data_IF_284173254847
#
_entry.id   IF_284173254847
#
_cell.length_a   1.000
_cell.length_b   1.000
_cell.length_c   1.000
_cell.angle_alpha   90.00
_cell.angle_beta   90.00
_cell.angle_gamma   90.00
#
_symmetry.space_group_name_H-M   'P 1'
#
loop_
_entity.id
_entity.type
_entity.pdbx_description
1 polymer ?
#
# COMPACT_ATOMS: atom_id res chain seq x y z
N UNK A 1 19.43 -0.93 -33.24
CA UNK A 1 19.65 -2.17 -32.38
C UNK A 1 18.15 -2.46 -31.51
N UNK A 2 17.81 -3.18 -31.82
CA UNK A 2 16.25 -3.57 -31.02
C UNK A 2 16.77 -4.40 -30.32
N UNK A 3 16.92 -4.10 -28.59
CA UNK A 3 16.59 -4.66 -27.74
C UNK A 3 15.99 -5.47 -27.54
N UNK A 4 16.07 -6.86 -27.89
CA UNK A 4 15.15 -8.04 -27.75
C UNK A 4 14.66 -8.05 -26.67
N UNK A 5 14.40 -7.48 -25.58
CA UNK A 5 14.06 -8.15 -23.68
C UNK A 5 12.76 -8.35 -24.43
N UNK A 6 12.57 -10.06 -23.84
CA UNK A 6 11.61 -11.02 -24.38
C UNK A 6 10.97 -10.63 -22.97
N UNK A 7 9.37 -9.58 -24.08
CA UNK A 7 8.38 -9.30 -23.10
C UNK A 7 8.03 -10.64 -22.18
N UNK A 8 7.67 -10.32 -20.79
CA UNK A 8 7.05 -11.55 -20.23
C UNK A 8 4.99 -12.05 -21.14
N UNK A 9 5.07 -13.34 -20.69
CA UNK A 9 3.57 -13.43 -21.48
C UNK A 9 2.87 -12.77 -20.43
N UNK A 10 1.39 -12.35 -20.63
CA UNK A 10 0.36 -12.06 -19.79
C UNK A 10 0.05 -12.91 -18.82
N UNK A 11 0.46 -14.20 -18.81
CA UNK A 11 0.16 -15.28 -17.77
C UNK A 11 1.27 -14.73 -16.51
N UNK A 12 2.76 -14.50 -16.92
CA UNK A 12 3.58 -14.20 -15.90
C UNK A 12 3.79 -12.84 -15.80
N UNK A 13 2.96 -11.98 -16.41
CA UNK A 13 3.19 -10.98 -15.77
C UNK A 13 1.70 -11.26 -14.47
N UNK A 14 1.12 -11.83 -14.75
CA UNK A 14 -0.08 -11.68 -13.59
C UNK A 14 -0.10 -12.52 -12.51
N UNK A 15 1.18 -13.50 -12.91
CA UNK A 15 1.70 -14.33 -11.63
C UNK A 15 2.86 -13.39 -10.87
N UNK A 16 3.64 -12.88 -11.51
CA UNK A 16 4.49 -11.90 -11.08
C UNK A 16 3.81 -10.71 -10.10
N UNK A 17 2.49 -10.04 -10.62
CA UNK A 17 1.66 -9.59 -9.49
C UNK A 17 1.11 -10.17 -9.09
N UNK A 18 0.70 -11.26 -8.79
CA UNK A 18 0.46 -11.57 -7.79
C UNK A 18 1.56 -11.78 -6.59
N UNK A 19 2.92 -12.08 -6.89
CA UNK A 19 3.81 -12.57 -6.25
C UNK A 19 4.15 -11.05 -5.21
N UNK A 20 4.38 -9.84 -6.20
CA UNK A 20 4.82 -8.85 -5.48
C UNK A 20 3.03 -8.41 -4.74
N UNK A 21 2.02 -8.79 -4.83
CA UNK A 21 1.16 -8.64 -4.08
C UNK A 21 1.07 -9.08 -2.49
N UNK A 22 1.87 -10.78 -2.95
CA UNK A 22 2.07 -11.53 -1.48
C UNK A 22 3.16 -10.64 -0.66
N UNK A 23 4.03 -10.52 -1.04
CA UNK A 23 5.29 -9.92 -0.64
C UNK A 23 4.90 -8.37 0.33
N UNK A 24 4.07 -7.36 -0.66
CA UNK A 24 3.76 -6.54 0.18
C UNK A 24 2.59 -6.66 1.20
N UNK A 25 1.56 -8.02 1.23
CA UNK A 25 0.97 -8.25 2.31
C UNK A 25 1.55 -8.73 3.74
N UNK A 26 3.26 -9.77 3.26
CA UNK A 26 3.81 -9.88 4.28
C UNK A 26 4.43 -9.32 5.12
N UNK A 27 5.15 -8.12 4.38
CA UNK A 27 5.59 -6.88 5.13
C UNK A 27 4.97 -5.92 5.59
N UNK A 28 3.53 -5.73 5.28
CA UNK A 28 2.51 -4.78 5.62
C UNK A 28 1.80 -5.38 7.14
N UNK A 29 1.70 -6.97 7.35
CA UNK A 29 1.68 -7.17 8.23
C UNK A 29 2.46 -6.53 9.76
N UNK A 30 3.90 -7.14 9.29
CA UNK A 30 4.95 -6.76 9.95
C UNK A 30 5.35 -5.63 9.90
N UNK A 31 5.26 -4.99 9.39
CA UNK A 31 5.32 -3.11 9.64
C UNK A 31 4.06 -2.58 10.31
N UNK A 32 2.90 -2.89 10.09
CA UNK A 32 2.04 -2.14 10.84
C UNK A 32 0.82 -2.77 11.55
N UNK A 33 1.53 -4.35 11.96
CA UNK A 33 0.81 -5.12 13.22
C UNK A 33 1.73 -5.50 14.23
N UNK A 34 2.94 -6.45 13.55
CA UNK A 34 3.97 -6.77 14.83
C UNK A 34 4.59 -5.95 15.29
N UNK A 35 5.38 -4.63 14.67
CA UNK A 35 6.06 -3.97 14.74
C UNK A 35 5.35 -2.57 16.13
N UNK A 36 3.83 -2.45 15.76
CA UNK A 36 3.20 -1.67 16.48
C UNK A 36 2.79 -2.25 17.89
N UNK A 37 2.49 -3.72 17.73
CA UNK A 37 1.96 -4.23 18.69
C UNK A 37 3.48 -4.50 19.85
N UNK A 38 4.81 -4.93 19.12
CA UNK A 38 6.18 -5.06 19.90
C UNK A 38 6.54 -3.77 21.17
N UNK A 39 6.28 -2.63 20.41
CA UNK A 39 7.07 -1.36 20.46
C UNK A 39 6.52 -0.19 21.58
N UNK A 40 4.88 -0.25 21.02
CA UNK A 40 4.05 1.23 20.99
C UNK A 40 2.91 0.72 22.24
N UNK A 41 3.05 1.28 23.26
CA UNK A 41 1.94 1.08 23.85
C UNK A 41 1.24 2.49 23.68
N UNK A 42 -0.31 1.93 24.05
CA UNK A 42 -1.64 3.06 23.91
C UNK A 42 -1.36 3.55 25.57
N UNK A 43 -1.49 4.93 25.33
CA UNK A 43 -1.28 5.86 26.72
C UNK A 43 -0.21 6.15 26.91
N UNK A 44 0.98 5.48 26.83
CA UNK A 44 2.05 5.23 27.57
C UNK A 44 3.30 5.98 27.06
N UNK A 45 3.81 7.17 26.81
CA UNK A 45 4.80 7.82 25.94
C UNK A 45 5.73 7.69 26.42
N UNK A 46 6.42 7.48 27.45
CA UNK A 46 7.36 6.86 28.14
C UNK A 46 8.24 5.08 27.74
N UNK A 47 6.98 4.52 28.13
CA UNK A 47 6.90 3.11 27.66
C UNK A 47 7.21 3.40 26.32
N UNK A 48 6.56 3.36 25.16
CA UNK A 48 6.70 3.36 23.92
C UNK A 48 8.11 3.78 23.51
N UNK A 49 9.04 4.93 24.28
CA UNK A 49 10.23 5.91 23.71
C UNK A 49 11.23 4.65 24.43
N UNK A 50 10.66 3.89 25.41
CA UNK A 50 11.84 2.99 25.97
C UNK A 50 11.97 1.84 25.30
N UNK A 51 10.65 1.31 24.83
CA UNK A 51 10.99 0.31 24.36
C UNK A 51 11.46 0.17 22.69
N UNK A 52 11.39 1.14 22.16
CA UNK A 52 12.34 1.55 20.19
C UNK A 52 13.56 1.80 21.32
N UNK A 53 14.05 2.94 22.53
CA UNK A 53 15.43 3.20 22.80
C UNK A 53 15.91 2.00 22.84
N UNK A 54 15.36 0.83 23.64
CA UNK A 54 15.63 -0.84 23.95
C UNK A 54 16.45 -1.49 22.41
N UNK A 55 15.35 -1.48 21.24
CA UNK A 55 15.83 -2.37 20.39
C UNK A 55 14.96 -1.09 19.02
N UNK A 56 16.63 -0.34 18.54
CA UNK A 56 16.21 0.56 18.02
C UNK A 56 16.36 -0.14 16.55
N UNK A 57 17.11 -0.96 16.49
CA UNK A 57 17.65 -2.25 15.00
C UNK A 57 16.42 -2.66 14.64
N UNK A 58 15.56 -3.52 15.59
CA UNK A 58 14.47 -4.14 15.53
C UNK A 58 13.64 -3.24 15.00
N UNK A 59 13.09 -2.06 15.80
CA UNK A 59 11.94 -0.94 14.84
C UNK A 59 12.54 -0.34 13.87
N UNK A 60 13.70 -0.01 13.65
CA UNK A 60 13.68 0.32 12.34
C UNK A 60 13.84 -0.20 11.13
N UNK A 61 14.48 -1.31 11.32
CA UNK A 61 14.31 -2.50 10.05
C UNK A 61 12.76 -3.21 10.03
N UNK A 62 11.90 -3.18 11.19
CA UNK A 62 10.43 -3.67 11.28
C UNK A 62 9.74 -2.61 10.64
N UNK A 63 9.99 -1.15 10.76
CA UNK A 63 9.05 -0.43 10.40
C UNK A 63 9.76 0.54 8.86
N UNK A 64 10.67 0.89 9.43
CA UNK A 64 11.44 1.64 7.79
C UNK A 64 12.02 0.45 6.59
N UNK A 65 12.48 -0.55 7.21
CA UNK A 65 12.91 -1.71 6.36
C UNK A 65 12.15 -2.45 5.48
N UNK A 66 10.25 -2.37 6.05
CA UNK A 66 9.46 -3.26 5.87
C UNK A 66 8.65 -2.48 4.81
N UNK A 67 8.47 -1.04 5.49
CA UNK A 67 7.91 -0.35 4.20
C UNK A 67 8.97 0.23 2.71
N UNK A 68 9.59 0.00 3.04
CA UNK A 68 10.56 0.28 1.55
C UNK A 68 10.31 -1.13 0.79
N UNK A 69 10.23 -2.19 1.33
CA UNK A 69 10.25 -3.48 0.45
C UNK A 69 8.44 -3.35 -0.12
N UNK A 70 7.59 -3.05 0.92
CA UNK A 70 6.38 -2.46 -0.03
C UNK A 70 6.55 -1.48 -1.10
N UNK A 71 7.25 -0.36 -0.69
CA UNK A 71 6.91 0.77 -1.28
C UNK A 71 8.01 0.48 -2.42
N UNK A 72 8.81 -0.49 -2.58
CA UNK A 72 9.43 -0.45 -4.10
C UNK A 72 8.69 -2.08 -4.81
N UNK A 73 7.91 -2.89 -3.85
CA UNK A 73 6.84 -3.65 -4.76
C UNK A 73 6.06 -3.11 -5.41
N UNK A 74 5.65 -1.88 -4.34
CA UNK A 74 4.29 -0.72 -5.30
C UNK A 74 4.43 -0.29 -6.63
N UNK A 75 5.58 0.14 -6.39
CA UNK A 75 6.52 0.54 -8.14
C UNK A 75 6.33 -0.27 -9.60
N UNK A 76 6.85 -1.68 -9.03
CA UNK A 76 6.73 -2.18 -9.80
C UNK A 76 5.25 -2.94 -10.40
N UNK A 77 4.74 -3.30 -8.95
CA UNK A 77 3.33 -3.88 -9.51
C UNK A 77 2.12 -2.42 -10.16
N UNK A 78 2.56 -1.37 -9.83
CA UNK A 78 1.39 -0.58 -10.31
C UNK A 78 2.01 -0.54 -11.91
N UNK A 79 3.11 -0.98 -12.23
CA UNK A 79 3.61 -1.10 -13.81
C UNK A 79 3.67 -2.09 -14.59
N UNK A 80 3.30 -3.46 -13.93
CA UNK A 80 2.79 -4.46 -13.86
C UNK A 80 1.38 -4.76 -14.24
N UNK A 81 0.65 -4.00 -13.35
CA UNK A 81 -0.72 -3.48 -13.88
C UNK A 81 -1.43 -2.88 -14.89
N UNK A 82 -0.37 -1.70 -14.57
CA UNK A 82 -0.39 -0.85 -15.86
C UNK A 82 -0.32 -2.03 -17.30
N UNK A 83 0.51 -2.15 -17.65
CA UNK A 83 0.80 -3.54 -18.94
C UNK A 83 -0.26 -4.00 -18.97
N UNK A 84 -0.52 -4.85 -17.94
CA UNK A 84 -1.38 -5.75 -18.13
C UNK A 84 -3.12 -5.25 -18.34
N UNK A 85 -3.71 -4.41 -18.21
CA UNK A 85 -5.08 -3.75 -17.97
C UNK A 85 -4.77 -2.88 -19.59
N UNK A 86 -3.88 -2.28 -19.71
CA UNK A 86 -3.75 -1.21 -21.03
C UNK A 86 -4.67 -1.15 -22.35
N UNK A 87 -4.40 -3.22 -22.59
CA UNK A 87 -5.15 -3.10 -23.46
C UNK A 87 -6.73 -2.92 -23.62
N UNK A 88 -7.47 -3.23 -22.07
CA UNK A 88 -8.73 -2.61 -21.83
C UNK A 88 -8.82 -1.26 -22.54
N UNK A 89 -8.08 -0.13 -21.32
CA UNK A 89 -8.42 1.33 -21.41
C UNK A 89 -6.91 1.63 -21.54
N UNK A 90 -6.09 2.30 -21.74
CA UNK A 90 -4.93 3.25 -21.59
C UNK A 90 -4.80 4.23 -20.34
N UNK A 91 -6.38 4.76 -20.74
CA UNK A 91 -6.68 5.76 -20.23
C UNK A 91 -6.49 5.55 -19.03
N UNK A 92 -7.60 4.73 -18.52
CA UNK A 92 -7.73 3.93 -17.20
C UNK A 92 -6.98 3.47 -16.31
N UNK A 93 -5.84 2.29 -17.04
CA UNK A 93 -5.07 1.85 -16.69
C UNK A 93 -3.65 2.59 -16.34
N UNK A 94 -3.38 3.77 -16.97
CA UNK A 94 -2.66 5.01 -16.39
C UNK A 94 -3.16 5.53 -15.32
N UNK A 95 -4.36 6.28 -15.42
CA UNK A 95 -4.73 6.61 -14.11
C UNK A 95 -4.79 5.88 -13.01
N UNK A 96 -5.38 4.57 -13.00
CA UNK A 96 -4.70 3.16 -11.62
C UNK A 96 -3.79 3.75 -11.00
N UNK A 97 -2.67 3.50 -12.56
CA UNK A 97 -1.46 3.27 -12.14
C UNK A 97 -0.80 4.46 -11.65
N UNK A 98 -0.85 5.81 -12.21
CA UNK A 98 0.13 6.88 -11.44
C UNK A 98 -1.39 7.22 -9.69
N UNK A 99 -2.65 6.77 -9.71
CA UNK A 99 -3.29 7.13 -8.69
C UNK A 99 -2.29 6.28 -7.73
N UNK A 100 -1.72 4.82 -7.40
CA UNK A 100 -1.12 3.94 -6.77
C UNK A 100 0.48 4.80 -6.93
N UNK A 101 1.08 5.36 -7.62
CA UNK A 101 2.31 6.16 -7.61
C UNK A 101 2.46 6.98 -6.50
N UNK A 102 1.36 7.98 -6.78
CA UNK A 102 0.90 9.31 -6.08
C UNK A 102 0.96 8.63 -4.52
N UNK A 103 -0.11 7.51 -4.01
CA UNK A 103 0.14 6.94 -2.62
C UNK A 103 1.52 6.39 -2.40
N UNK A 104 2.07 5.74 -2.92
CA UNK A 104 3.33 5.09 -2.83
C UNK A 104 4.55 6.37 -2.80
N UNK A 105 4.04 7.73 -3.05
CA UNK A 105 5.67 8.44 -3.34
C UNK A 105 4.86 9.19 -1.79
N UNK A 106 3.81 9.37 -1.38
CA UNK A 106 3.27 10.28 -0.14
C UNK A 106 3.70 9.09 1.27
N UNK A 107 3.55 7.51 0.69
CA UNK A 107 3.74 7.19 2.49
C UNK A 107 5.52 7.01 1.77
N UNK A 108 6.33 6.64 0.87
CA UNK A 108 7.88 7.04 0.92
C UNK A 108 8.26 8.19 2.06
N UNK A 109 7.54 9.26 1.53
CA UNK A 109 7.94 10.59 1.82
C UNK A 109 7.46 10.58 4.02
N UNK A 110 6.65 9.82 4.17
CA UNK A 110 5.91 9.84 5.08
C UNK A 110 6.56 9.12 6.47
N UNK A 111 7.61 8.25 5.15
CA UNK A 111 8.55 7.42 6.62
C UNK A 111 9.75 8.76 6.96
N UNK A 112 9.86 9.47 6.73
CA UNK A 112 10.62 11.03 7.22
C UNK A 112 9.98 10.68 9.18
N UNK A 113 8.75 10.63 9.26
CA UNK A 113 8.29 10.61 10.36
C UNK A 113 9.08 9.77 11.80
N UNK A 114 9.49 8.16 10.64
CA UNK A 114 10.23 7.49 11.78
C UNK A 114 11.79 7.94 11.94
N UNK A 115 12.42 8.69 10.76
CA UNK A 115 13.49 8.95 11.12
C UNK A 115 13.33 10.12 12.20
N UNK A 116 12.55 10.91 12.19
CA UNK A 116 12.48 12.13 13.37
C UNK A 116 12.49 11.30 14.61
N UNK A 117 11.60 10.13 14.51
CA UNK A 117 11.76 9.31 15.87
C UNK A 117 13.08 8.52 16.38
N UNK A 118 14.04 8.82 15.45
CA UNK A 118 15.57 7.96 15.84
C UNK A 118 16.15 9.39 15.73
N UNK A 119 16.19 10.44 15.36
CA UNK A 119 16.85 11.25 15.69
C UNK A 119 16.58 12.32 17.13
N UNK A 120 15.24 11.81 17.36
CA UNK A 120 14.48 12.49 19.36
C UNK A 120 15.55 11.43 20.01
N UNK A 121 15.77 10.21 19.68
CA UNK A 121 16.39 9.08 20.92
C UNK A 121 17.50 8.94 20.87
N UNK A 122 18.08 9.34 19.80
CA UNK A 122 19.61 8.74 19.46
C UNK A 122 20.43 10.15 18.82
N UNK A 123 19.45 11.25 18.35
CA UNK A 123 20.34 11.69 17.18
C UNK A 123 21.18 13.11 17.74
N UNK A 124 21.75 12.71 19.06
CA UNK A 124 23.28 13.69 19.20
C UNK A 124 22.80 14.70 19.97
N UNK A 125 22.79 15.86 19.21
CA UNK A 125 22.74 17.10 20.25
C UNK A 125 21.60 17.57 19.71
N UNK A 126 20.45 17.02 18.81
CA UNK A 126 18.97 17.43 18.77
C UNK A 126 18.59 16.44 20.16
N UNK A 127 18.67 15.62 20.53
CA UNK A 127 18.01 14.67 21.83
C UNK A 127 18.77 15.74 23.24
N UNK A 128 19.83 16.31 23.28
CA UNK A 128 19.92 17.21 24.02
C UNK A 128 19.32 18.49 24.04
N UNK A 129 18.67 18.65 23.33
CA UNK A 129 17.64 19.95 23.11
C UNK A 129 16.32 20.14 23.70
N UNK A 130 16.31 18.88 24.33
CA UNK A 130 14.67 18.42 24.75
C UNK A 130 14.93 18.28 26.43
N UNK A 131 13.66 18.16 26.96
CA UNK A 131 13.84 17.58 28.55
C UNK A 131 13.04 15.80 27.94
N UNK A 132 13.60 15.22 28.71
CA UNK A 132 12.85 13.84 28.16
C UNK A 132 11.33 13.27 28.17
N UNK A 133 10.86 14.02 28.48
CA UNK A 133 9.20 14.41 29.08
C UNK A 133 8.77 14.77 27.13
N UNK A 134 9.71 16.00 26.65
CA UNK A 134 9.54 16.38 25.55
C UNK A 134 9.90 15.27 24.35
N UNK A 135 10.82 14.79 24.95
CA UNK A 135 11.21 13.86 23.45
C UNK A 135 10.19 13.07 23.28
N UNK A 136 9.56 12.10 24.54
CA UNK A 136 8.69 11.06 24.67
C UNK A 136 7.39 11.82 24.03
N UNK A 137 6.61 13.00 24.06
CA UNK A 137 5.64 13.57 23.39
C UNK A 137 5.93 13.64 22.12
N UNK A 138 7.29 14.35 21.83
CA UNK A 138 7.11 14.61 20.01
C UNK A 138 7.33 13.34 19.42
N UNK A 139 8.24 12.07 20.20
CA UNK A 139 8.08 10.99 19.79
C UNK A 139 6.84 10.02 19.30
N UNK A 140 5.91 10.24 20.13
CA UNK A 140 4.31 9.73 20.19
C UNK A 140 3.59 11.00 18.86
N UNK A 141 4.15 12.14 19.10
CA UNK A 141 3.46 12.91 17.85
C UNK A 141 4.12 12.35 16.34
N UNK A 142 5.17 11.96 16.11
CA UNK A 142 5.76 11.41 14.95
C UNK A 142 5.34 10.26 14.66
N UNK A 143 4.64 9.26 15.15
CA UNK A 143 4.38 8.36 15.38
C UNK A 143 2.90 8.54 14.30
N UNK A 144 2.38 9.12 15.68
CA UNK A 144 0.55 9.64 14.78
C UNK A 144 1.07 10.43 13.75
N UNK A 145 1.38 11.42 13.33
CA UNK A 145 2.12 11.78 12.08
C UNK A 145 2.17 11.10 11.22
N UNK A 146 2.92 9.62 11.39
CA UNK A 146 3.23 8.50 10.79
C UNK A 146 1.81 8.04 10.35
N UNK A 147 1.23 7.68 11.08
CA UNK A 147 -0.50 7.70 10.96
C UNK A 147 -1.33 8.29 9.85
N UNK A 148 -1.19 9.32 10.33
CA UNK A 148 -2.09 10.51 9.07
C UNK A 148 -1.66 10.33 8.03
N UNK A 149 0.05 10.43 7.81
CA UNK A 149 0.31 10.81 6.74
C UNK A 149 0.04 9.01 5.84
N UNK A 150 -0.22 8.00 6.45
CA UNK A 150 -0.52 6.78 5.71
C UNK A 150 -2.21 6.98 5.41
N UNK A 151 -2.67 7.06 5.90
CA UNK A 151 -4.15 7.65 5.71
C UNK A 151 -4.85 8.56 4.70
N UNK A 152 -3.66 9.58 4.36
CA UNK A 152 -3.41 10.77 3.31
C UNK A 152 -3.20 9.52 1.91
N UNK A 153 -2.00 9.01 2.12
CA UNK A 153 -1.62 8.00 0.59
C UNK A 153 -2.71 7.36 0.62
N UNK A 154 -3.76 6.53 1.03
CA UNK A 154 -5.21 5.65 1.13
C UNK A 154 -5.85 6.40 0.27
N UNK A 155 -6.13 7.82 0.73
CA UNK A 155 -6.93 8.22 -0.01
C UNK A 155 -6.42 8.41 -1.60
N UNK A 156 -5.00 8.49 -1.86
CA UNK A 156 -4.90 8.44 -3.26
C UNK A 156 -4.68 7.00 -4.12
N UNK A 157 -4.96 6.05 -2.86
CA UNK A 157 -5.38 4.74 -3.43
C UNK A 157 -6.43 4.10 -3.98
N UNK A 158 -7.59 5.45 -3.41
CA UNK A 158 -8.99 4.97 -3.64
C UNK A 158 -9.34 5.06 -5.30
N UNK A 159 -8.88 5.87 -6.23
CA UNK A 159 -8.90 6.01 -7.49
C UNK A 159 -8.36 5.04 -8.30
N UNK A 160 -7.04 4.53 -7.62
CA UNK A 160 -6.41 3.21 -8.11
C UNK A 160 -7.39 1.68 -7.94
N UNK A 161 -7.83 1.78 -6.78
CA UNK A 161 -8.55 0.54 -6.18
C UNK A 161 -10.32 0.81 -6.95
N UNK A 162 -10.88 1.90 -7.29
CA UNK A 162 -11.95 1.40 -7.98
C UNK A 162 -12.09 1.58 -9.81
N UNK A 163 -10.92 1.96 -10.48
CA UNK A 163 -10.64 1.94 -11.24
C UNK A 163 -9.87 0.64 -11.90
N UNK A 164 -9.09 -0.35 -11.29
CA UNK A 164 -9.03 -1.19 -11.17
C UNK A 164 -9.95 -2.43 -10.98
N UNK A 165 -10.99 -2.32 -10.36
CA UNK A 165 -12.09 -3.27 -10.17
C UNK A 165 -12.98 -3.38 -11.29
N UNK A 166 -13.48 -1.87 -11.95
CA UNK A 166 -13.77 -1.08 -13.17
C UNK A 166 -13.06 -2.36 -14.69
N UNK A 167 -11.75 -2.18 -14.40
CA UNK A 167 -11.14 -2.75 -15.73
C UNK A 167 -11.24 -3.89 -15.70
N UNK A 168 -11.32 -4.69 -14.30
CA UNK A 168 -11.05 -6.30 -14.14
C UNK A 168 -12.77 -6.53 -14.35
N UNK A 169 -13.68 -6.08 -14.05
CA UNK A 169 -15.12 -6.19 -14.54
C UNK A 169 -15.47 -6.41 -15.86
N UNK A 170 -14.64 -4.96 -17.17
CA UNK A 170 -14.65 -4.98 -17.98
C UNK A 170 -13.61 -5.79 -19.19
N UNK A 171 -12.44 -6.10 -18.52
CA UNK A 171 -11.70 -7.10 -19.21
C UNK A 171 -12.11 -8.42 -19.72
N UNK A 172 -12.72 -9.05 -18.69
CA UNK A 172 -13.10 -10.75 -18.88
C UNK A 172 -11.96 -11.51 -18.93
N UNK A 173 -10.61 -10.95 -18.18
CA UNK A 173 -9.47 -11.64 -18.04
C UNK A 173 -10.20 -12.60 -16.49
N UNK A 174 -10.64 -12.19 -15.65
CA UNK A 174 -10.93 -12.65 -14.38
C UNK A 174 -12.03 -12.85 -14.44
N UNK A 175 -12.24 -13.49 -13.09
CA UNK A 175 -13.94 -13.34 -12.62
C UNK A 175 -14.26 -11.78 -12.46
N UNK A 176 -15.59 -11.75 -12.51
CA UNK A 176 -16.27 -10.00 -12.45
C UNK A 176 -16.21 -9.89 -10.94
N UNK A 177 -16.67 -11.16 -9.97
CA UNK A 177 -16.52 -11.05 -8.95
C UNK A 177 -15.64 -10.19 -8.11
N UNK A 178 -14.68 -10.47 -8.69
CA UNK A 178 -12.95 -10.04 -8.31
C UNK A 178 -13.13 -8.41 -8.07
N UNK A 179 -13.39 -8.28 -9.62
CA UNK A 179 -13.80 -6.74 -10.25
C UNK A 179 -14.83 -5.97 -8.81
N UNK A 180 -15.82 -6.35 -8.52
CA UNK A 180 -17.32 -6.12 -7.48
C UNK A 180 -16.62 -6.22 -6.36
N UNK A 181 -15.67 -6.97 -6.25
CA UNK A 181 -14.75 -6.82 -4.43
C UNK A 181 -13.79 -5.71 -4.72
N UNK A 182 -12.96 -5.24 -5.52
CA UNK A 182 -12.29 -3.90 -5.77
C UNK A 182 -13.48 -2.63 -5.84
N UNK A 183 -14.56 -2.48 -6.16
CA UNK A 183 -15.07 -1.61 -5.90
C UNK A 183 -15.76 -1.19 -4.70
N UNK A 184 -15.91 -2.52 -4.08
CA UNK A 184 -16.73 -2.23 -2.81
C UNK A 184 -15.69 -2.09 -1.97
N UNK A 185 -14.52 -2.27 -1.82
CA UNK A 185 -12.88 -2.07 -1.39
C UNK A 185 -12.67 -0.71 -1.48
N UNK A 186 -12.80 -0.16 -2.52
CA UNK A 186 -12.57 1.30 -2.58
C UNK A 186 -13.37 2.29 -2.26
N UNK A 187 -14.90 1.81 -2.64
CA UNK A 187 -15.96 2.57 -1.50
C UNK A 187 -15.71 2.10 -0.19
N UNK A 188 -15.18 1.60 0.58
CA UNK A 188 -14.65 1.39 1.68
C UNK A 188 -13.84 2.50 2.03
N UNK A 189 -12.42 2.15 1.51
CA UNK A 189 -11.27 3.26 1.50
C UNK A 189 -11.91 4.79 1.59
N UNK A 190 -12.49 4.38 0.76
CA UNK A 190 -13.02 6.23 0.69
C UNK A 190 -13.68 6.86 1.99
N UNK A 191 -14.80 5.61 2.42
CA UNK A 191 -15.73 6.26 3.74
C UNK A 191 -14.64 6.25 4.56
N UNK A 192 -13.42 5.50 5.02
CA UNK A 192 -12.15 5.15 6.44
C UNK A 192 -11.72 6.41 5.96
N UNK A 193 -10.81 6.60 4.71
CA UNK A 193 -10.14 7.75 4.79
C UNK A 193 -10.24 9.17 4.97
N UNK A 194 -12.02 9.06 4.26
CA UNK A 194 -12.54 10.64 4.88
C UNK A 194 -12.88 10.57 6.24
N UNK A 195 -13.28 9.52 6.99
CA UNK A 195 -13.77 9.17 8.04
C UNK A 195 -12.30 9.73 9.18
N UNK A 196 -11.31 8.92 8.92
CA UNK A 196 -10.41 9.52 9.68
C UNK A 196 -9.28 10.60 9.73
N UNK A 197 -9.41 11.06 8.35
CA UNK A 197 -8.92 12.34 7.83
C UNK A 197 -10.12 13.49 8.38
N UNK A 198 -11.12 13.60 8.62
CA UNK A 198 -12.21 15.31 8.35
C UNK A 198 -12.98 14.97 9.57
N UNK A 199 -13.42 13.90 10.17
CA UNK A 199 -14.27 13.75 11.58
C UNK A 199 -13.53 13.26 12.72
N UNK A 200 -13.37 14.07 13.45
CA UNK A 200 -13.08 14.02 15.12
C UNK A 200 -13.24 12.74 15.34
N UNK A 201 -14.30 12.24 15.49
CA UNK A 201 -14.83 11.45 16.03
C UNK A 201 -14.61 9.84 15.35
N UNK A 202 -14.56 10.05 14.30
CA UNK A 202 -14.18 8.61 13.99
C UNK A 202 -13.01 8.20 13.63
N UNK A 203 -11.86 7.56 14.95
CA UNK A 203 -10.66 7.33 15.01
C UNK A 203 -10.25 5.90 14.66
N UNK A 204 -11.26 5.35 13.94
CA UNK A 204 -10.64 3.74 13.68
C UNK A 204 -12.06 3.19 13.03
N UNK A 205 -11.02 1.91 11.51
CA UNK A 205 -11.58 1.77 10.90
C UNK A 205 -12.68 0.73 11.14
N UNK A 206 -14.27 0.61 10.94
CA UNK A 206 -14.72 -0.47 11.35
C UNK A 206 -14.72 -1.66 11.13
N UNK A 207 -15.15 -2.87 11.43
CA UNK A 207 -14.44 -4.26 11.29
C UNK A 207 -15.35 -4.63 9.84
N UNK A 208 -16.20 -4.37 10.12
CA UNK A 208 -16.75 -4.53 8.23
C UNK A 208 -16.25 -4.04 6.86
N UNK A 209 -15.70 -2.51 7.71
CA UNK A 209 -14.69 -1.92 6.39
C UNK A 209 -13.61 -3.00 5.93
N UNK A 210 -13.10 -3.16 7.06
CA UNK A 210 -11.43 -4.01 7.05
C UNK A 210 -11.94 -5.40 6.44
N UNK A 211 -13.10 -5.70 6.94
CA UNK A 211 -13.37 -7.28 5.94
C UNK A 211 -13.42 -7.24 4.45
N UNK A 212 -14.12 -6.12 4.17
CA UNK A 212 -14.16 -6.30 2.71
C UNK A 212 -13.13 -5.81 1.52
N UNK A 213 -12.42 -5.04 2.62
CA UNK A 213 -10.67 -4.38 1.83
C UNK A 213 -10.10 -5.84 2.11
N UNK A 214 -10.01 -6.53 3.14
CA UNK A 214 -9.22 -7.85 3.31
C UNK A 214 -9.96 -9.07 2.29
N UNK A 215 -11.12 -9.11 2.15
CA UNK A 215 -11.62 -9.85 1.00
C UNK A 215 -10.73 -9.78 -0.39
N UNK A 216 -11.40 -8.47 -0.81
CA UNK A 216 -10.29 -8.13 -2.42
C UNK A 216 -9.25 -8.03 -2.24
N UNK A 217 -8.02 -7.82 -1.63
CA UNK A 217 -6.59 -8.00 -1.66
C UNK A 217 -6.10 -9.45 -1.26
N UNK A 218 -7.04 -10.14 -0.62
CA UNK A 218 -6.45 -11.37 -0.29
C UNK A 218 -6.69 -12.31 -1.57
N UNK A 219 -8.50 -12.21 -2.11
CA UNK A 219 -8.72 -13.05 -3.38
C UNK A 219 -8.25 -12.81 -4.44
N UNK A 220 -7.73 -11.28 -5.00
CA UNK A 220 -7.33 -11.10 -5.69
C UNK A 220 -5.93 -11.55 -6.50
N UNK A 221 -4.78 -11.71 -5.64
CA UNK A 221 -3.44 -12.01 -5.15
C UNK A 221 -3.64 -13.39 -5.50
N UNK A 222 -4.42 -14.24 -4.87
CA UNK A 222 -4.49 -15.71 -5.19
C UNK A 222 -5.18 -16.29 -6.46
N UNK A 223 -6.08 -15.62 -6.98
CA UNK A 223 -6.37 -15.37 -8.29
C UNK A 223 -5.27 -15.39 -9.13
N UNK A 224 -4.26 -14.61 -9.02
CA UNK A 224 -3.53 -14.00 -10.22
C UNK A 224 -2.18 -14.96 -10.03
N UNK A 225 -1.94 -15.82 -9.14
CA UNK A 225 -0.77 -16.64 -8.68
C UNK A 225 -1.26 -18.20 -9.06
N UNK A 226 -3.01 -18.63 -8.75
CA UNK A 226 -3.25 -19.77 -9.68
C UNK A 226 -3.83 -20.57 -10.61
N UNK A 227 -4.34 -19.07 -11.29
CA UNK A 227 -5.11 -18.67 -12.24
C UNK A 227 -4.59 -18.17 -13.39
N UNK A 228 -4.12 -16.80 -12.98
CA UNK A 228 -3.62 -15.89 -13.65
C UNK A 228 -4.32 -14.87 -14.62
N UNK A 229 -4.38 -14.94 -15.81
CA UNK A 229 -5.40 -14.45 -16.91
C UNK A 229 -5.81 -14.59 -18.23
N UNK A 230 -6.80 -14.88 -18.56
CA UNK A 230 -7.69 -15.48 -19.91
C UNK A 230 -7.10 -14.96 -21.37
N UNK A 231 -6.04 -16.06 -21.90
CA UNK A 231 -5.33 -15.34 -22.40
C UNK A 231 -5.97 -14.95 -24.07
N UNK A 232 -7.10 -15.68 -24.14
CA UNK A 232 -7.89 -15.34 -25.39
C UNK A 232 -8.00 -13.82 -25.42
N UNK A 233 -9.27 -13.60 -24.07
CA UNK A 233 -9.41 -12.10 -24.10
C UNK A 233 -8.68 -11.14 -24.03
N UNK A 234 -7.44 -11.41 -23.41
CA UNK A 234 -6.63 -10.62 -23.21
C UNK A 234 -5.50 -10.33 -24.83
N UNK A 235 -5.50 -11.69 -25.85
CA UNK A 235 -4.99 -11.13 -26.84
C UNK A 235 -6.21 -10.77 -27.90
N UNK A 236 -7.60 -10.37 -27.77
CA UNK A 236 -8.75 -10.15 -28.47
C UNK A 236 -8.48 -8.44 -28.28
N UNK A 237 -8.28 -7.95 -27.14
CA UNK A 237 -8.56 -6.28 -26.71
C UNK A 237 -6.65 -5.69 -27.12
N UNK A 238 -5.97 -6.59 -27.27
CA UNK A 238 -4.52 -5.97 -27.84
C UNK A 238 -4.50 -6.14 -28.76
N UNK A 239 -5.09 -6.97 -29.65
CA UNK A 239 -5.64 -6.36 -31.00
C UNK A 239 -6.41 -5.49 -31.87
N UNK A 240 -7.32 -5.56 -30.53
CA UNK A 240 -8.30 -4.31 -30.74
C UNK A 240 -7.22 -3.01 -30.66
N UNK A 241 -6.76 -3.00 -29.75
CA UNK A 241 -6.11 -1.61 -29.17
C UNK A 241 -5.02 -1.30 -30.50
N UNK A 242 -4.32 -2.20 -31.06
CA UNK A 242 -3.00 -1.75 -32.37
C UNK A 242 -4.07 -1.43 -33.48
N UNK A 243 -5.72 -1.84 -33.54
CA UNK A 243 -5.86 -1.17 -34.75
C UNK A 243 -7.01 0.64 -34.51
N UNK A 244 -6.80 0.97 -33.64
CA UNK A 244 -7.62 1.95 -33.44
C UNK A 244 -6.42 3.03 -33.15
#
# INVERSE_FOLDING_TARGET
>A
MKTNIREMSPSAYARFAGVLYLVITVAAIFAHMVIPEQFIVVGDAAATAANIAADETAFRLGTVGSELIILLSEIVLAVVLYVLLKPVSKTLSLIAAVSRLAMTTIHGLNLLNYYLVFQLLNGGSIATAFSPDQINALVTLFLDAHSIGFTIGIAFLVPHVLILGTLIVQSGYFPKVLGFLFIAAGIGYLFDATGLLLVASYTTTPGVIAAVIAAAEIAFPIWLLVKGVNMDRWQNHTLALESA
#
